data_IF_090795992551
#
_entry.id   IF_090795992551
#
_cell.length_a   1.000
_cell.length_b   1.000
_cell.length_c   1.000
_cell.angle_alpha   90.00
_cell.angle_beta   90.00
_cell.angle_gamma   90.00
#
_symmetry.space_group_name_H-M   'P 1'
#
loop_
_entity.id
_entity.type
_entity.pdbx_description
1 polymer ?
#
# COMPACT_ATOMS: atom_id res chain seq x y z
N UNK A 1 30.13 20.86 -42.04
CA UNK A 1 30.47 20.04 -40.87
C UNK A 1 29.76 21.71 -39.79
N UNK A 2 28.41 21.09 -39.47
CA UNK A 2 27.44 21.61 -38.29
C UNK A 2 27.10 20.59 -37.42
N UNK A 3 28.23 20.88 -36.00
CA UNK A 3 28.30 19.74 -34.96
C UNK A 3 26.86 20.65 -34.12
N UNK A 4 25.65 20.45 -34.27
CA UNK A 4 24.24 20.48 -33.14
C UNK A 4 24.69 19.78 -31.98
N UNK A 5 24.84 20.80 -30.98
CA UNK A 5 25.01 20.12 -29.10
C UNK A 5 24.60 19.07 -29.07
N UNK A 6 25.34 18.09 -28.42
CA UNK A 6 24.48 16.87 -27.99
C UNK A 6 23.69 17.71 -26.62
N UNK A 7 22.20 17.34 -26.53
CA UNK A 7 21.61 17.34 -25.74
C UNK A 7 21.42 16.71 -24.42
N UNK A 8 22.56 17.36 -23.36
CA UNK A 8 22.94 15.68 -22.51
C UNK A 8 21.31 16.07 -21.13
N UNK A 9 20.86 15.14 -22.07
CA UNK A 9 19.29 14.78 -21.18
C UNK A 9 19.74 14.10 -19.83
N UNK A 10 19.82 15.37 -18.99
CA UNK A 10 20.35 14.94 -17.63
C UNK A 10 19.46 14.29 -16.80
N UNK A 11 18.58 12.56 -17.02
CA UNK A 11 17.93 12.15 -16.05
C UNK A 11 18.25 12.35 -14.65
N UNK A 12 17.79 13.59 -13.92
CA UNK A 12 17.50 14.17 -12.45
C UNK A 12 18.00 12.53 -11.74
N UNK A 13 18.63 12.40 -10.90
CA UNK A 13 18.65 10.75 -10.62
C UNK A 13 18.27 11.29 -9.31
N UNK A 14 16.62 10.95 -9.02
CA UNK A 14 15.82 11.81 -8.17
C UNK A 14 16.17 10.36 -7.17
N UNK A 15 16.52 10.71 -5.62
CA UNK A 15 16.92 9.67 -4.84
C UNK A 15 15.11 9.49 -4.18
N UNK A 16 14.20 8.27 -4.39
CA UNK A 16 13.59 7.79 -4.00
C UNK A 16 13.62 6.58 -2.85
N UNK A 17 13.13 7.25 -1.35
CA UNK A 17 12.90 6.24 -0.39
C UNK A 17 11.50 5.55 -0.12
N UNK A 18 11.79 3.83 0.09
CA UNK A 18 10.61 3.71 0.17
C UNK A 18 10.69 2.96 1.56
N UNK A 19 9.23 3.17 2.19
CA UNK A 19 9.34 3.21 3.68
C UNK A 19 8.26 2.06 4.46
N UNK A 20 8.16 1.17 5.41
CA UNK A 20 7.55 0.55 5.99
C UNK A 20 6.68 1.19 7.18
N UNK A 21 5.52 1.19 6.97
CA UNK A 21 4.72 2.32 7.63
C UNK A 21 4.01 0.89 8.58
N UNK A 22 3.93 1.18 9.93
CA UNK A 22 3.48 0.34 11.13
C UNK A 22 2.09 -0.24 11.05
N UNK A 23 1.14 0.84 10.27
CA UNK A 23 -0.08 0.96 10.50
C UNK A 23 -0.69 2.41 9.60
N UNK A 24 -1.56 2.58 9.30
CA UNK A 24 -2.36 3.63 8.92
C UNK A 24 -2.34 5.10 9.63
N UNK A 25 -2.07 4.77 10.83
CA UNK A 25 -1.96 5.74 11.70
C UNK A 25 -0.22 6.49 11.87
N UNK A 26 0.14 6.09 11.15
CA UNK A 26 1.38 6.27 10.38
C UNK A 26 1.51 7.69 9.59
N UNK A 27 0.17 7.75 8.66
CA UNK A 27 0.33 8.88 7.80
C UNK A 27 -0.91 9.72 8.64
N UNK A 28 -0.88 10.86 8.41
CA UNK A 28 -1.69 11.92 8.30
C UNK A 28 -2.93 12.04 7.64
N UNK A 29 -3.64 12.14 8.13
CA UNK A 29 -5.48 12.10 7.51
C UNK A 29 -5.35 12.96 5.75
N UNK A 30 -4.55 14.23 5.84
CA UNK A 30 -4.13 14.98 4.79
C UNK A 30 -3.66 14.24 4.16
N UNK A 31 -2.04 13.74 4.10
CA UNK A 31 -1.12 13.00 4.07
C UNK A 31 -2.02 12.21 2.71
N UNK A 32 -2.78 11.43 3.34
CA UNK A 32 -3.20 10.30 2.80
C UNK A 32 -4.35 10.40 1.81
N UNK A 33 -5.07 12.02 2.13
CA UNK A 33 -6.08 12.45 1.36
C UNK A 33 -5.86 13.07 0.15
N UNK A 34 -4.31 12.81 -0.02
CA UNK A 34 -3.61 13.93 -1.10
C UNK A 34 -3.35 12.86 -1.99
N UNK A 35 -3.76 11.20 -1.97
CA UNK A 35 -3.78 10.41 -3.32
C UNK A 35 -5.21 10.22 -3.53
N UNK A 36 -5.11 9.84 -5.00
CA UNK A 36 -5.47 9.48 -6.38
C UNK A 36 -6.66 8.77 -5.16
N UNK A 37 -7.93 9.19 -5.53
CA UNK A 37 -9.48 8.08 -5.39
C UNK A 37 -9.67 7.88 -3.46
N UNK A 38 -8.79 8.24 -2.57
CA UNK A 38 -9.09 8.34 -1.38
C UNK A 38 -9.99 9.01 -0.50
N UNK A 39 -10.88 10.24 -1.16
CA UNK A 39 -11.84 11.26 -0.84
C UNK A 39 -13.15 11.33 -1.57
N UNK A 40 -14.03 11.74 -0.71
CA UNK A 40 -15.27 11.85 -1.66
C UNK A 40 -14.99 13.67 -1.89
N UNK A 41 -15.22 13.10 -3.46
CA UNK A 41 -15.03 14.13 -4.63
C UNK A 41 -13.54 14.28 -5.53
N UNK A 42 -12.97 13.36 -5.41
CA UNK A 42 -12.11 13.29 -6.28
C UNK A 42 -13.08 12.81 -7.85
N UNK A 43 -13.09 13.99 -8.61
CA UNK A 43 -13.81 13.45 -9.76
C UNK A 43 -13.25 13.01 -10.67
N UNK A 44 -11.30 13.27 -10.99
CA UNK A 44 -10.98 12.73 -11.66
C UNK A 44 -11.07 11.10 -12.00
N UNK A 45 -10.24 10.66 -10.64
CA UNK A 45 -9.91 9.35 -10.50
C UNK A 45 -11.18 8.38 -9.83
N UNK A 46 -12.00 8.97 -9.42
CA UNK A 46 -13.46 8.52 -8.58
C UNK A 46 -13.00 7.82 -7.11
N UNK A 47 -14.25 8.28 -6.10
CA UNK A 47 -13.68 7.84 -4.72
C UNK A 47 -13.98 6.31 -4.53
N UNK A 48 -13.20 5.65 -4.04
CA UNK A 48 -13.33 4.54 -3.37
C UNK A 48 -13.03 4.42 -1.86
N UNK A 49 -14.03 4.29 -1.17
CA UNK A 49 -14.49 4.29 0.61
C UNK A 49 -13.30 3.22 0.97
N UNK A 50 -13.36 2.38 0.06
CA UNK A 50 -12.10 1.41 1.32
C UNK A 50 -10.92 1.55 1.09
N UNK A 51 -10.38 2.46 0.66
CA UNK A 51 -9.23 3.04 0.74
C UNK A 51 -8.88 4.36 1.19
N UNK A 52 -10.23 5.05 1.80
CA UNK A 52 -10.13 6.17 2.79
C UNK A 52 -9.53 5.83 3.73
N UNK A 53 -8.75 7.06 4.31
CA UNK A 53 -7.82 7.11 5.80
C UNK A 53 -8.89 6.68 7.09
N UNK A 54 -9.98 6.88 6.82
CA UNK A 54 -11.15 6.43 8.04
C UNK A 54 -11.68 5.66 7.68
N UNK A 55 -11.55 4.86 6.88
CA UNK A 55 -12.21 2.93 6.51
C UNK A 55 -10.76 2.24 6.65
N UNK A 56 -10.00 2.50 6.84
CA UNK A 56 -8.52 1.49 6.91
C UNK A 56 -8.35 1.88 8.59
N UNK A 57 -8.69 3.30 9.32
CA UNK A 57 -8.00 3.43 10.71
C UNK A 57 -9.25 2.75 11.59
N UNK A 58 -10.36 2.76 10.63
CA UNK A 58 -11.87 2.11 11.81
C UNK A 58 -11.13 0.50 11.68
N UNK A 59 -10.81 -0.05 10.55
CA UNK A 59 -9.91 -1.32 10.73
C UNK A 59 -8.90 -1.78 11.75
N UNK A 60 -7.72 -0.64 11.72
CA UNK A 60 -6.98 -0.95 13.05
C UNK A 60 -7.29 -0.60 14.10
N UNK A 61 -8.04 0.34 14.06
CA UNK A 61 -8.59 1.37 15.66
C UNK A 61 -9.60 -0.19 16.25
N UNK A 62 -10.73 -0.29 15.24
CA UNK A 62 -11.42 -1.46 16.31
C UNK A 62 -10.68 -2.63 16.63
N UNK A 63 -9.12 -3.18 15.96
CA UNK A 63 -8.31 -4.01 16.74
C UNK A 63 -9.31 -5.16 15.65
N UNK A 64 -9.52 -5.04 14.33
CA UNK A 64 -10.03 -6.14 13.76
C UNK A 64 -9.17 -6.97 12.73
N UNK A 65 -8.25 -5.67 12.50
CA UNK A 65 -6.89 -5.58 11.73
C UNK A 65 -6.07 -5.43 12.06
N UNK A 66 -5.27 -5.92 12.85
CA UNK A 66 -4.49 -5.84 13.60
C UNK A 66 -3.16 -7.30 13.89
N UNK A 67 -2.08 -6.79 14.20
CA UNK A 67 -1.14 -8.03 14.81
C UNK A 67 -1.28 -9.09 15.51
N UNK A 68 -2.09 -9.18 16.78
CA UNK A 68 -2.74 -9.98 17.21
C UNK A 68 -4.22 -10.78 16.46
N UNK A 69 -4.23 -10.44 15.39
CA UNK A 69 -5.64 -10.94 14.66
C UNK A 69 -4.97 -11.45 13.49
N UNK A 70 -3.96 -11.07 13.09
CA UNK A 70 -3.04 -12.21 11.85
C UNK A 70 -3.17 -11.10 10.61
N UNK A 71 -3.18 -9.77 10.95
CA UNK A 71 -3.11 -8.23 10.17
C UNK A 71 -2.59 -7.72 10.56
N UNK A 72 -1.47 -7.32 10.76
CA UNK A 72 0.10 -6.56 11.27
C UNK A 72 -0.44 -5.65 9.80
N UNK A 73 -0.30 -4.35 10.11
CA UNK A 73 0.29 -3.29 9.51
C UNK A 73 1.23 -3.43 8.81
N UNK A 74 1.86 -2.89 7.70
CA UNK A 74 2.97 -3.12 7.18
C UNK A 74 2.89 -2.39 5.70
N UNK A 75 1.79 -0.91 5.82
CA UNK A 75 2.30 -0.53 4.70
C UNK A 75 2.97 0.12 4.23
N UNK A 76 3.53 0.83 2.35
CA UNK A 76 4.52 0.82 1.90
C UNK A 76 4.24 2.80 1.62
N UNK A 77 5.37 3.69 1.97
CA UNK A 77 5.29 4.78 1.94
C UNK A 77 6.76 4.86 0.84
N UNK A 78 6.25 5.61 -0.20
CA UNK A 78 7.10 6.22 -1.19
C UNK A 78 7.12 8.11 -0.89
N UNK A 79 8.84 7.94 -0.67
CA UNK A 79 9.37 9.31 -0.45
C UNK A 79 10.46 10.04 -1.10
N UNK A 80 10.06 11.37 -2.06
CA UNK A 80 11.44 11.55 -2.52
C UNK A 80 12.61 12.25 -1.84
N UNK A 81 13.57 12.61 -2.28
CA UNK A 81 14.91 12.85 -1.16
C UNK A 81 14.55 13.98 -0.16
N UNK A 82 13.14 14.90 -0.47
CA UNK A 82 12.92 16.38 0.36
C UNK A 82 12.07 15.34 1.57
N UNK A 83 11.69 14.22 1.14
CA UNK A 83 10.69 13.53 2.57
C UNK A 83 9.05 14.02 2.40
N UNK A 84 8.99 14.20 0.91
CA UNK A 84 7.70 14.08 0.13
C UNK A 84 7.29 13.37 0.26
N UNK A 85 6.21 12.31 0.73
CA UNK A 85 5.35 11.90 0.58
C UNK A 85 4.63 11.84 -0.81
N UNK A 86 5.04 10.89 -1.96
CA UNK A 86 4.79 10.06 -3.51
C UNK A 86 3.13 9.64 -3.73
N UNK A 87 3.48 8.68 -2.42
CA UNK A 87 2.51 7.41 -3.02
C UNK A 87 2.45 6.25 -1.54
N UNK A 88 1.81 5.62 -1.56
CA UNK A 88 1.34 4.24 -0.82
C UNK A 88 0.71 3.38 -0.81
N UNK A 89 1.15 1.81 -0.49
CA UNK A 89 0.74 0.84 -0.37
C UNK A 89 -0.20 0.35 0.50
N UNK A 90 -1.25 -0.04 0.96
CA UNK A 90 -1.91 -0.61 1.76
C UNK A 90 -1.41 -1.86 1.68
N UNK A 91 -0.86 -2.44 2.64
CA UNK A 91 -0.18 -3.81 2.68
C UNK A 91 -0.33 -3.92 4.38
N UNK A 92 -0.55 -5.34 4.45
CA UNK A 92 -0.42 -6.31 5.77
C UNK A 92 0.33 -7.37 5.99
N UNK A 93 1.41 -7.44 6.92
CA UNK A 93 2.13 -8.51 7.31
C UNK A 93 1.10 -10.18 7.98
N UNK A 94 1.04 -10.73 7.03
CA UNK A 94 -0.31 -11.99 7.65
C UNK A 94 0.52 -12.89 8.00
N UNK A 95 -0.31 -13.38 9.16
CA UNK A 95 -0.15 -14.67 9.76
C UNK A 95 -0.70 -16.11 9.71
N UNK A 96 -1.85 -15.77 8.35
CA UNK A 96 -2.46 -16.62 8.11
C UNK A 96 -3.39 -15.59 6.99
N UNK A 97 -4.22 -16.98 6.11
CA UNK A 97 -4.76 -16.64 5.05
C UNK A 97 -6.42 -16.49 5.28
N UNK A 98 -6.53 -16.18 6.65
CA UNK A 98 -8.34 -16.15 7.11
C UNK A 98 -8.39 -14.47 6.83
N UNK A 99 -9.73 -14.47 6.59
CA UNK A 99 -9.93 -13.04 6.18
C UNK A 99 -9.53 -12.49 4.78
N UNK A 100 -8.87 -13.42 4.32
CA UNK A 100 -8.00 -13.10 2.64
C UNK A 100 -9.46 -13.30 1.58
N UNK A 101 -10.10 -12.93 0.71
CA UNK A 101 -10.89 -13.04 -0.15
C UNK A 101 -10.04 -13.57 -1.30
N UNK A 102 -9.23 -14.44 -0.91
CA UNK A 102 -8.29 -15.06 -2.58
C UNK A 102 -7.53 -16.60 -2.29
N UNK A 103 -8.14 -17.00 -0.94
CA UNK A 103 -8.35 -18.49 -0.89
C UNK A 103 -7.28 -19.63 -0.87
N UNK A 104 -6.27 -18.91 -0.44
CA UNK A 104 -4.74 -19.86 -0.91
C UNK A 104 -4.50 -20.65 -0.12
N UNK A 105 -5.36 -21.24 0.77
CA UNK A 105 -5.21 -22.24 1.83
C UNK A 105 -4.21 -23.44 1.32
N UNK A 106 -4.83 -23.96 0.47
CA UNK A 106 -4.25 -24.99 -0.21
C UNK A 106 -2.77 -24.81 -0.91
N UNK A 107 -2.56 -23.63 -1.26
CA UNK A 107 -0.94 -23.28 -1.36
C UNK A 107 -0.37 -22.99 -0.13
N UNK A 108 -0.84 -22.99 0.57
CA UNK A 108 0.04 -22.77 1.79
C UNK A 108 0.62 -24.02 2.82
N UNK A 109 -0.42 -25.02 2.46
CA UNK A 109 -0.52 -26.02 3.37
C UNK A 109 0.40 -27.04 2.07
N UNK A 110 0.37 -26.89 1.00
CA UNK A 110 1.60 -27.25 -0.41
C UNK A 110 2.94 -27.03 -0.02
N UNK A 111 3.11 -25.39 0.38
CA UNK A 111 4.59 -24.91 0.28
C UNK A 111 5.00 -25.65 1.91
N UNK A 112 3.96 -25.68 2.84
CA UNK A 112 4.58 -25.48 3.91
C UNK A 112 5.17 -27.52 4.23
N UNK A 113 3.99 -28.20 3.83
CA UNK A 113 4.88 -30.01 3.85
C UNK A 113 5.99 -29.90 2.76
N UNK A 114 6.18 -28.80 1.66
CA UNK A 114 7.73 -29.28 0.98
C UNK A 114 8.94 -28.11 1.80
N UNK A 115 8.60 -28.21 3.31
CA UNK A 115 9.64 -27.90 4.21
C UNK A 115 9.66 -26.03 3.88
N UNK A 116 9.05 -25.34 3.06
CA UNK A 116 8.89 -23.90 2.92
C UNK A 116 8.57 -23.56 4.23
N UNK A 117 8.16 -22.01 3.92
CA UNK A 117 8.06 -21.07 5.37
C UNK A 117 7.43 -20.13 4.72
N UNK A 118 5.55 -20.50 4.82
CA UNK A 118 4.59 -19.32 4.11
C UNK A 118 4.73 -18.03 4.61
N UNK A 119 4.60 -18.23 5.86
CA UNK A 119 4.06 -17.14 7.03
C UNK A 119 5.24 -16.72 7.52
N UNK A 120 5.74 -15.54 7.83
CA UNK A 120 3.99 -14.48 7.37
C UNK A 120 5.03 -13.54 6.01
N UNK A 121 3.58 -13.08 5.08
CA UNK A 121 3.78 -13.52 4.06
C UNK A 121 2.97 -11.15 3.93
N UNK A 122 3.83 -10.71 3.21
CA UNK A 122 3.14 -9.30 2.88
C UNK A 122 2.37 -9.40 2.03
N UNK A 123 1.04 -8.92 2.19
CA UNK A 123 0.17 -8.85 1.22
C UNK A 123 -0.35 -7.04 1.08
N UNK A 124 -0.46 -7.22 -0.40
CA UNK A 124 -1.06 -5.95 -0.88
C UNK A 124 -2.76 -6.01 -1.07
N UNK A 125 -3.87 -5.35 0.16
CA UNK A 125 -4.94 -5.48 0.28
C UNK A 125 -5.66 -4.51 1.16
N UNK A 126 -6.83 -4.76 0.72
CA UNK A 126 -8.08 -3.85 2.54
C UNK A 126 -8.26 -5.41 3.08
N UNK A 127 -8.41 -4.99 4.54
CA UNK A 127 -8.93 -5.96 5.59
C UNK A 127 -10.64 -6.41 4.57
N UNK A 128 -10.80 -8.05 4.97
CA UNK A 128 -11.94 -8.50 4.91
C UNK A 128 -13.27 -8.09 3.64
N UNK A 129 -12.80 -7.49 2.44
CA UNK A 129 -13.55 -7.30 1.33
C UNK A 129 -12.44 -7.91 0.13
N UNK A 130 -13.71 -8.16 -1.00
CA UNK A 130 -13.12 -8.65 -2.21
C UNK A 130 -13.00 -7.94 -3.19
N UNK A 131 -13.41 -6.78 -2.53
CA UNK A 131 -13.87 -5.56 -3.92
C UNK A 131 -12.25 -4.96 -4.39
N UNK A 132 -12.76 -4.66 -5.49
CA UNK A 132 -11.84 -4.05 -6.37
C UNK A 132 -11.26 -2.77 -6.06
N UNK A 133 -10.57 -2.42 -6.58
CA UNK A 133 -9.97 -0.76 -6.16
C UNK A 133 -8.21 -0.86 -6.34
N UNK A 134 -7.91 0.63 -6.26
CA UNK A 134 -6.80 1.08 -6.64
C UNK A 134 -6.05 0.16 -4.84
N UNK A 135 -4.49 0.15 -4.72
CA UNK A 135 -4.08 -0.13 -3.92
C UNK A 135 -2.16 -0.32 -4.09
N UNK A 136 -1.84 0.11 -5.78
CA UNK A 136 -0.85 1.71 -5.28
C UNK A 136 -1.29 2.80 -5.47
N UNK A 137 -1.41 3.95 -4.63
CA UNK A 137 -2.08 5.17 -4.26
C UNK A 137 -0.61 6.21 -4.95
N UNK A 138 -1.19 6.71 -5.91
CA UNK A 138 -0.11 7.91 -6.24
C UNK A 138 -0.82 9.26 -5.59
N UNK A 139 0.23 10.31 -5.43
CA UNK A 139 -0.33 11.31 -5.30
C UNK A 139 -1.19 12.43 -6.25
N UNK A 140 -2.64 13.51 -6.12
CA UNK A 140 -2.92 13.70 -6.75
C UNK A 140 -1.99 14.55 -7.91
N UNK A 141 -2.49 14.92 -9.27
CA UNK A 141 -1.21 15.80 -9.65
C UNK A 141 -1.91 17.51 -8.97
#
# INVERSE_FOLDING_TARGET
MDQGEDDDGRATNADYAIRVAAGIGAFTCEEWNGFAGTTRGDKENGYNPLVSFAFLSALEDSGCAVRRTGWQGHHLRLENAQGRLLGAVPCYLKSHSQGEYVFDHGWSDAFERAGGRYYPKLQCSVPFTPVTGPRLLVGKD
#
